data_IF_271138389665
#
_entry.id   IF_271138389665
#
_cell.length_a   1.000
_cell.length_b   1.000
_cell.length_c   1.000
_cell.angle_alpha   90.00
_cell.angle_beta   90.00
_cell.angle_gamma   90.00
#
_symmetry.space_group_name_H-M   'P 1'
#
loop_
_entity.id
_entity.type
_entity.pdbx_description
1 polymer ?
#
# COMPACT_ATOMS: atom_id res chain seq x y z
N UNK A 1 -9.58 -4.45 -1.79
CA UNK A 1 -9.60 -2.67 -2.79
C UNK A 1 -9.43 -3.80 -3.34
N UNK A 2 -10.19 -3.05 -4.65
CA UNK A 2 -9.63 -3.96 -6.34
C UNK A 2 -9.74 -2.47 -6.74
N UNK A 3 -8.43 -2.94 -8.01
CA UNK A 3 -7.73 -1.83 -8.33
C UNK A 3 -8.15 -2.37 -9.78
N UNK A 4 -7.78 -1.36 -11.12
CA UNK A 4 -7.80 -1.84 -12.09
C UNK A 4 -7.04 -0.67 -12.95
N UNK A 5 -6.15 -1.10 -13.64
CA UNK A 5 -5.13 -0.62 -14.79
C UNK A 5 -6.08 -0.54 -16.17
N UNK A 6 -5.71 0.38 -16.74
CA UNK A 6 -6.34 0.74 -18.17
C UNK A 6 -4.79 0.37 -18.96
N UNK A 7 -5.50 -0.68 -19.96
CA UNK A 7 -3.88 -1.01 -20.26
C UNK A 7 -3.65 0.09 -21.64
N UNK A 8 -4.26 0.65 -22.51
CA UNK A 8 -4.51 1.66 -23.49
C UNK A 8 -4.02 2.83 -22.96
N UNK A 9 -4.01 2.96 -21.81
CA UNK A 9 -3.35 4.69 -20.81
C UNK A 9 -1.71 4.39 -20.69
N UNK A 10 -1.48 5.86 -21.60
CA UNK A 10 0.11 5.99 -21.35
C UNK A 10 0.82 6.03 -20.34
N UNK A 11 -0.09 6.12 -19.08
CA UNK A 11 0.42 5.65 -18.05
C UNK A 11 1.02 4.21 -17.32
N UNK A 12 -0.12 3.10 -18.02
CA UNK A 12 0.77 2.25 -17.79
C UNK A 12 1.62 1.43 -18.22
N UNK A 13 2.02 2.50 -19.49
CA UNK A 13 2.88 1.92 -20.55
C UNK A 13 4.39 2.54 -19.64
N UNK A 14 4.72 3.34 -18.70
CA UNK A 14 5.62 3.43 -17.60
C UNK A 14 5.29 2.06 -16.58
N UNK A 15 4.89 1.19 -16.95
CA UNK A 15 5.26 0.57 -15.87
C UNK A 15 5.57 0.28 -14.14
N UNK A 16 7.11 0.04 -13.74
CA UNK A 16 7.50 0.28 -12.70
C UNK A 16 7.68 1.87 -12.17
N UNK A 17 7.56 2.24 -12.98
CA UNK A 17 7.52 3.94 -13.32
C UNK A 17 6.01 4.69 -13.04
N UNK A 18 5.25 4.45 -13.21
CA UNK A 18 4.02 4.73 -12.76
C UNK A 18 3.98 5.28 -12.03
N UNK A 19 2.58 5.81 -11.97
CA UNK A 19 2.44 7.34 -10.18
C UNK A 19 1.70 5.97 -9.41
N UNK A 20 1.40 5.60 -9.68
CA UNK A 20 0.43 4.61 -8.73
C UNK A 20 1.30 3.58 -7.87
N UNK A 21 2.29 3.12 -8.77
CA UNK A 21 3.45 1.89 -8.87
C UNK A 21 4.08 2.60 -7.50
N UNK A 22 3.84 2.03 -6.27
CA UNK A 22 4.76 2.15 -4.82
C UNK A 22 6.22 2.15 -5.23
N UNK A 23 7.40 2.70 -4.59
CA UNK A 23 8.93 2.30 -4.60
C UNK A 23 8.81 0.76 -3.95
N UNK A 24 10.25 0.14 -3.89
CA UNK A 24 10.18 -1.11 -3.58
C UNK A 24 10.42 -0.85 -1.55
N UNK A 25 9.40 -1.22 -1.28
CA UNK A 25 9.05 -1.55 0.25
C UNK A 25 8.89 -2.75 0.92
N UNK A 26 8.89 -2.52 2.46
CA UNK A 26 8.80 -3.72 3.33
C UNK A 26 7.71 -3.50 4.43
N UNK A 27 6.50 -4.52 4.73
CA UNK A 27 5.83 -4.23 5.75
C UNK A 27 6.42 -5.06 6.45
N UNK A 28 6.39 -4.36 7.91
CA UNK A 28 7.21 -5.63 9.13
C UNK A 28 6.36 -5.92 9.86
N UNK A 29 4.82 -6.25 9.95
CA UNK A 29 3.48 -6.25 10.83
C UNK A 29 2.60 -7.58 9.95
N UNK A 30 2.70 -6.84 8.73
CA UNK A 30 1.11 -7.20 7.62
C UNK A 30 1.58 -7.84 6.59
N UNK A 31 0.99 -8.92 6.28
CA UNK A 31 0.81 -9.65 4.58
C UNK A 31 0.03 -8.65 3.83
N UNK A 32 0.57 -8.61 2.85
CA UNK A 32 -0.30 -7.98 1.69
C UNK A 32 0.03 -9.23 0.51
N UNK A 33 -1.82 -9.77 0.31
CA UNK A 33 -2.01 -10.64 -0.79
C UNK A 33 -3.18 -10.08 -1.74
N UNK A 34 -2.91 -10.75 -3.00
CA UNK A 34 -3.38 -10.27 -4.26
C UNK A 34 -3.69 -11.37 -4.81
N UNK A 35 -4.51 -10.88 -5.76
CA UNK A 35 -4.98 -12.06 -6.79
C UNK A 35 -5.96 -11.40 -7.98
N UNK A 36 -5.16 -11.88 -9.02
CA UNK A 36 -5.40 -11.23 -10.64
C UNK A 36 -6.69 -11.65 -11.13
N UNK A 37 -7.78 -10.96 -11.42
CA UNK A 37 -8.89 -11.27 -12.11
C UNK A 37 -9.25 -11.24 -13.36
N UNK A 38 -8.21 -10.30 -13.80
CA UNK A 38 -7.87 -9.98 -15.57
C UNK A 38 -6.51 -9.67 -15.93
N UNK A 39 -6.40 -9.51 -16.88
CA UNK A 39 -5.04 -8.99 -17.62
C UNK A 39 -3.85 -9.30 -17.07
N UNK A 40 -2.79 -8.58 -16.92
CA UNK A 40 -1.52 -9.16 -15.92
C UNK A 40 -1.06 -8.12 -15.67
N UNK A 41 -0.54 -8.10 -14.14
CA UNK A 41 0.48 -6.73 -13.23
C UNK A 41 1.61 -7.82 -13.04
N UNK A 42 2.29 -6.68 -12.76
CA UNK A 42 3.94 -6.75 -12.37
C UNK A 42 3.95 -6.53 -10.62
N UNK A 43 5.12 -7.44 -10.15
CA UNK A 43 5.68 -7.48 -9.15
C UNK A 43 6.90 -7.19 -8.99
N UNK A 44 7.67 -6.44 -8.56
CA UNK A 44 9.11 -5.93 -8.18
C UNK A 44 9.39 -6.77 -7.02
N UNK A 45 10.29 -8.21 -6.82
CA UNK A 45 10.16 -8.53 -4.68
C UNK A 45 11.42 -9.22 -4.87
N UNK A 46 11.81 -9.26 -3.64
CA UNK A 46 12.82 -10.02 -3.33
C UNK A 46 14.43 -8.35 -3.00
N UNK A 47 14.99 -8.58 -2.01
CA UNK A 47 16.45 -7.40 -1.98
C UNK A 47 17.08 -7.81 -3.14
N UNK A 48 16.36 -8.85 -4.23
CA UNK A 48 17.43 -9.19 -5.42
C UNK A 48 16.72 -8.02 -6.41
N UNK A 49 15.47 -7.78 -6.40
CA UNK A 49 14.58 -7.40 -7.34
C UNK A 49 14.08 -7.67 -8.35
N UNK A 50 13.74 -8.59 -7.95
CA UNK A 50 13.29 -10.38 -9.30
C UNK A 50 12.06 -9.49 -9.35
N UNK A 51 11.53 -9.68 -10.91
CA UNK A 51 10.39 -9.26 -11.53
C UNK A 51 9.81 -10.36 -12.22
N UNK A 52 8.54 -10.50 -11.45
CA UNK A 52 7.39 -11.56 -11.95
C UNK A 52 6.04 -10.95 -12.44
N UNK A 53 5.61 -11.25 -13.78
CA UNK A 53 4.64 -11.18 -13.96
C UNK A 53 3.69 -12.31 -13.49
N UNK A 54 2.13 -11.90 -13.17
CA UNK A 54 1.07 -12.81 -12.78
C UNK A 54 -0.33 -12.26 -13.74
N UNK A 55 -0.59 -13.51 -13.74
CA UNK A 55 -2.23 -13.63 -14.83
C UNK A 55 -3.06 -13.99 -14.03
N UNK A 56 -3.96 -14.30 -14.50
CA UNK A 56 -5.50 -14.94 -13.85
C UNK A 56 -4.69 -16.38 -13.91
N UNK A 57 -5.62 -16.97 -13.04
CA UNK A 57 -5.08 -18.65 -12.80
C UNK A 57 -6.10 -18.94 -14.57
N UNK A 58 -5.69 -20.18 -14.92
CA UNK A 58 -5.90 -20.75 -16.09
C UNK A 58 -7.01 -21.80 -15.08
N UNK A 59 -7.90 -21.38 -15.83
CA UNK A 59 -9.34 -22.47 -14.98
C UNK A 59 -9.08 -23.26 -15.60
N UNK A 60 -8.64 -23.82 -16.99
CA UNK A 60 -8.62 -25.28 -17.77
C UNK A 60 -8.07 -26.08 -17.44
N UNK A 61 -6.99 -26.14 -16.85
CA UNK A 61 -6.12 -26.60 -16.84
C UNK A 61 -5.69 -27.53 -15.50
N UNK A 62 -6.68 -27.15 -13.81
CA UNK A 62 -6.30 -27.66 -13.06
C UNK A 62 -7.46 -28.04 -11.96
N UNK A 63 -8.75 -27.32 -12.33
CA UNK A 63 -9.87 -27.61 -11.45
C UNK A 63 -9.74 -26.87 -10.13
N UNK A 64 -9.01 -26.32 -9.88
CA UNK A 64 -8.50 -25.58 -8.64
C UNK A 64 -8.74 -24.38 -8.55
N UNK A 65 -9.04 -23.50 -7.73
CA UNK A 65 -8.88 -21.56 -7.78
C UNK A 65 -7.10 -21.96 -7.02
N UNK A 66 -6.60 -21.28 -7.88
CA UNK A 66 -5.32 -20.81 -7.55
C UNK A 66 -5.16 -19.91 -6.49
N UNK A 67 -4.38 -20.12 -5.39
CA UNK A 67 -4.32 -19.66 -4.56
C UNK A 67 -4.04 -18.16 -4.38
N UNK A 68 -4.24 -17.32 -3.89
CA UNK A 68 -4.19 -15.84 -3.84
C UNK A 68 -2.36 -15.63 -3.70
N UNK A 69 -1.96 -14.36 -4.16
CA UNK A 69 -0.28 -14.18 -4.25
C UNK A 69 0.06 -13.69 -2.41
N UNK A 70 0.26 -14.15 -1.68
CA UNK A 70 0.76 -13.67 -0.39
C UNK A 70 2.09 -13.02 -0.60
N UNK A 71 2.67 -12.06 -0.19
CA UNK A 71 3.76 -11.02 0.41
C UNK A 71 3.70 -11.12 1.82
N UNK A 72 4.69 -11.94 2.65
CA UNK A 72 5.00 -12.02 3.89
C UNK A 72 5.07 -10.79 4.37
N UNK A 73 5.33 -10.61 5.46
CA UNK A 73 6.00 -9.75 6.66
C UNK A 73 7.45 -10.24 6.09
N UNK A 74 8.81 -8.76 6.54
CA UNK A 74 9.79 -8.42 6.02
C UNK A 74 10.09 -8.77 4.60
N UNK A 75 9.51 -8.98 3.43
CA UNK A 75 9.34 -9.09 2.08
C UNK A 75 9.60 -7.98 1.10
N UNK A 76 10.40 -7.30 0.96
CA UNK A 76 10.54 -6.44 0.05
C UNK A 76 9.38 -6.44 -1.22
N UNK A 77 8.71 -5.71 -1.65
CA UNK A 77 8.22 -5.81 -2.76
C UNK A 77 7.84 -4.13 -3.64
N UNK A 78 7.11 -4.34 -4.55
CA UNK A 78 6.46 -3.43 -5.33
C UNK A 78 5.58 -3.98 -6.06
N UNK A 79 4.38 -3.12 -6.81
CA UNK A 79 3.65 -3.34 -7.56
C UNK A 79 3.26 -2.64 -8.97
N UNK A 80 3.25 -3.11 -10.01
CA UNK A 80 3.49 -1.93 -11.58
C UNK A 80 2.76 -2.64 -12.52
N UNK A 81 1.52 -1.94 -13.13
CA UNK A 81 1.03 -1.94 -14.56
C UNK A 81 1.80 -2.87 -15.45
N UNK A 82 1.82 -4.26 -16.07
CA UNK A 82 2.29 -4.46 -17.41
C UNK A 82 2.12 -3.69 -18.17
N UNK A 83 3.44 -3.63 -18.66
CA UNK A 83 3.22 -2.69 -20.03
C UNK A 83 2.76 -3.09 -20.98
N UNK A 84 2.88 -4.34 -21.49
CA UNK A 84 2.95 -5.15 -22.31
C UNK A 84 1.30 -6.07 -21.84
N UNK A 85 0.72 -5.81 -21.07
CA UNK A 85 -0.66 -5.89 -21.08
C UNK A 85 -1.45 -5.97 -22.20
N UNK A 86 -2.11 -7.16 -23.05
CA UNK A 86 -3.17 -6.70 -24.15
C UNK A 86 -4.60 -6.24 -23.82
N UNK A 87 -5.15 -6.22 -22.21
CA UNK A 87 -6.26 -6.07 -21.67
C UNK A 87 -6.10 -5.47 -20.54
N UNK A 88 -7.63 -4.78 -19.92
CA UNK A 88 -7.55 -4.12 -19.22
C UNK A 88 -7.06 -5.12 -17.58
N UNK A 89 -6.32 -4.66 -16.64
CA UNK A 89 -5.73 -5.42 -15.65
C UNK A 89 -6.85 -4.99 -14.54
N UNK A 90 -7.37 -5.90 -13.53
CA UNK A 90 -7.54 -6.21 -12.36
C UNK A 90 -7.04 -7.27 -11.66
N UNK A 91 -7.05 -6.25 -10.15
CA UNK A 91 -6.66 -7.06 -9.22
C UNK A 91 -7.25 -6.88 -7.62
N UNK A 92 -7.26 -8.00 -7.02
CA UNK A 92 -7.79 -7.69 -5.82
C UNK A 92 -6.62 -7.76 -5.14
N UNK A 93 -6.87 -6.77 -3.95
CA UNK A 93 -5.55 -6.93 -3.07
C UNK A 93 -6.16 -6.47 -1.65
N UNK A 94 -5.24 -6.99 -0.77
CA UNK A 94 -5.66 -6.43 1.05
C UNK A 94 -4.85 -7.29 2.03
N UNK A 95 -4.79 -6.10 2.79
CA UNK A 95 -3.54 -6.87 3.89
C UNK A 95 -4.31 -7.54 4.79
N UNK A 96 -3.76 -8.46 5.48
CA UNK A 96 -3.36 -9.13 6.70
C UNK A 96 -2.83 -8.61 8.15
N UNK A 97 -3.93 -7.88 8.91
CA UNK A 97 -3.11 -7.59 10.03
C UNK A 97 -2.83 -8.64 11.26
N UNK A 98 -1.63 -8.30 11.27
CA UNK A 98 -1.22 -8.84 12.68
C UNK A 98 -0.36 -7.95 13.40
N UNK A 99 -0.41 -8.29 15.05
CA UNK A 99 -1.25 -8.34 15.68
C UNK A 99 -2.11 -7.39 16.14
N UNK A 100 -3.32 -8.01 16.86
CA UNK A 100 -4.46 -6.80 18.03
C UNK A 100 -4.76 -5.41 17.11
N UNK A 101 -3.47 -5.11 17.35
CA UNK A 101 -3.15 -3.27 17.34
C UNK A 101 -2.99 -2.37 15.61
N UNK A 102 -3.21 -3.54 15.17
CA UNK A 102 -3.24 -3.34 13.67
C UNK A 102 -4.51 -3.76 12.36
N UNK A 103 -5.14 -3.86 12.96
CA UNK A 103 -6.67 -4.19 12.35
C UNK A 103 -7.18 -3.05 11.05
N UNK A 104 -6.87 -1.31 11.27
CA UNK A 104 -7.00 -0.50 10.84
C UNK A 104 -6.10 0.49 10.13
N UNK A 105 -4.72 -0.32 10.32
CA UNK A 105 -3.74 0.76 9.94
C UNK A 105 -3.11 0.19 8.32
N UNK A 106 -3.70 -0.57 7.30
CA UNK A 106 -3.70 -0.74 6.78
C UNK A 106 -5.04 -0.96 5.95
N UNK A 107 -5.76 -0.93 6.06
CA UNK A 107 -7.31 -1.19 5.68
C UNK A 107 -7.78 -0.87 4.35
N UNK A 108 -9.08 -0.83 3.85
CA UNK A 108 -9.48 -0.30 2.79
C UNK A 108 -9.06 1.64 2.77
N UNK A 109 -9.22 2.09 3.40
CA UNK A 109 -9.34 3.48 3.44
C UNK A 109 -7.80 4.07 3.77
N UNK A 110 -7.08 3.30 3.99
CA UNK A 110 -5.30 3.81 3.83
C UNK A 110 -5.03 3.53 2.18
N UNK A 111 -5.68 2.27 1.70
CA UNK A 111 -5.00 2.78 0.44
C UNK A 111 -5.76 3.26 -0.41
N UNK A 112 -6.84 3.32 -0.21
CA UNK A 112 -7.87 4.67 -0.99
C UNK A 112 -7.20 5.77 -0.68
N UNK A 113 -6.27 5.93 0.28
CA UNK A 113 -6.13 7.41 0.83
C UNK A 113 -5.02 7.47 -0.17
N UNK A 114 -3.68 6.67 0.19
CA UNK A 114 -2.60 6.65 -0.46
C UNK A 114 -2.73 6.74 -1.78
N UNK A 115 -3.36 5.76 -2.70
CA UNK A 115 -3.37 5.58 -3.96
C UNK A 115 -4.25 6.79 -4.65
N UNK A 116 -5.14 7.56 -4.04
CA UNK A 116 -6.06 8.85 -4.51
C UNK A 116 -5.16 10.10 -4.62
N UNK A 117 -4.50 10.14 -3.14
CA UNK A 117 -3.38 11.27 -2.80
C UNK A 117 -2.46 11.29 -3.63
N UNK A 118 -1.48 10.17 -4.52
CA UNK A 118 -0.59 9.61 -5.26
C UNK A 118 -1.45 10.30 -6.57
N UNK A 119 -2.18 9.61 -6.82
CA UNK A 119 -2.81 9.97 -8.29
C UNK A 119 -3.40 11.55 -8.24
N UNK A 120 -3.56 12.46 -7.54
CA UNK A 120 -4.33 13.64 -7.94
C UNK A 120 -2.57 14.54 -7.64
N UNK A 121 -1.83 13.76 -7.36
CA UNK A 121 -0.32 14.82 -7.39
C UNK A 121 0.30 14.56 -8.69
N UNK A 122 0.25 12.90 -9.08
CA UNK A 122 -0.06 12.78 -10.40
C UNK A 122 0.12 13.07 -11.99
N UNK A 123 -1.35 13.90 -11.36
CA UNK A 123 -2.43 14.50 -12.05
C UNK A 123 -2.48 16.36 -12.13
N UNK A 124 -1.19 16.50 -11.07
CA UNK A 124 -1.24 18.13 -10.84
C UNK A 124 -2.54 18.51 -10.26
N UNK A 125 -3.62 18.01 -9.50
CA UNK A 125 -4.81 18.38 -8.48
C UNK A 125 -4.25 18.44 -7.28
N UNK A 126 -3.08 17.74 -7.03
CA UNK A 126 -2.68 18.24 -5.55
C UNK A 126 -0.96 18.36 -5.18
N UNK A 127 -0.94 19.37 -4.35
CA UNK A 127 0.55 19.09 -4.08
C UNK A 127 1.52 18.24 -3.63
N UNK A 128 2.73 17.21 -3.74
CA UNK A 128 3.70 16.59 -3.01
C UNK A 128 4.06 16.65 -1.80
N UNK A 129 3.05 16.49 -0.85
CA UNK A 129 3.51 16.91 0.66
C UNK A 129 4.37 15.27 1.22
N UNK A 130 5.56 15.62 1.34
CA UNK A 130 6.77 14.41 2.13
C UNK A 130 6.36 14.25 3.36
N UNK A 131 6.03 14.91 4.12
CA UNK A 131 5.46 15.11 4.96
C UNK A 131 4.25 13.76 5.85
N UNK A 132 3.12 14.42 4.80
CA UNK A 132 2.22 13.43 4.37
C UNK A 132 2.46 11.83 4.17
N UNK A 133 2.85 11.99 3.12
CA UNK A 133 3.56 10.40 2.67
C UNK A 133 4.34 9.54 4.00
N UNK A 134 5.54 10.17 4.41
CA UNK A 134 5.71 9.73 5.22
C UNK A 134 4.92 9.75 6.38
N UNK A 135 4.16 10.44 6.94
CA UNK A 135 3.36 9.95 8.17
C UNK A 135 2.52 8.81 7.71
N UNK A 136 2.01 8.91 6.26
CA UNK A 136 0.93 7.67 6.15
C UNK A 136 1.54 6.22 6.10
N UNK A 137 2.72 6.07 5.87
CA UNK A 137 3.43 5.11 5.19
C UNK A 137 3.82 4.67 6.87
N UNK A 138 4.19 5.51 7.59
CA UNK A 138 4.65 5.26 9.51
C UNK A 138 3.83 4.39 10.08
N UNK A 139 2.70 4.83 10.06
CA UNK A 139 1.14 4.11 10.93
C UNK A 139 1.24 2.96 10.33
N UNK A 140 1.28 2.62 8.80
CA UNK A 140 1.04 1.46 8.53
C UNK A 140 2.31 0.24 8.50
N UNK A 141 3.50 0.37 9.42
CA UNK A 141 4.63 -0.29 9.67
C UNK A 141 5.53 -0.41 8.60
N UNK A 142 5.76 0.85 7.77
CA UNK A 142 5.97 0.05 5.97
C UNK A 142 7.28 0.85 6.37
N UNK A 143 8.58 0.80 5.43
CA UNK A 143 9.67 1.03 4.91
C UNK A 143 9.78 0.70 3.66
N UNK A 144 11.05 2.18 3.35
CA UNK A 144 10.86 2.22 2.01
C UNK A 144 12.39 1.04 1.87
N UNK A 145 12.78 0.43 1.07
CA UNK A 145 14.25 0.15 0.77
C UNK A 145 14.72 0.44 -0.35
N UNK A 146 16.20 1.03 0.31
CA UNK A 146 17.12 2.17 -0.23
C UNK A 146 18.00 1.04 -0.82
N UNK A 147 18.48 1.04 -1.74
CA UNK A 147 19.96 0.46 -2.81
C UNK A 147 19.54 -1.36 -2.49
N UNK A 148 18.72 -1.62 -2.67
CA UNK A 148 18.32 -2.85 -3.02
C UNK A 148 19.44 -3.95 -2.91
N UNK A 149 20.02 -4.02 -4.23
CA UNK A 149 20.60 -5.16 -4.19
C UNK A 149 22.17 -4.20 -3.50
N UNK A 150 22.67 -3.80 -2.73
CA UNK A 150 23.88 -3.54 -1.97
C UNK A 150 24.16 -4.45 -0.58
N UNK A 151 23.93 -5.77 -1.12
CA UNK A 151 23.62 -6.64 0.28
C UNK A 151 24.38 -6.45 1.13
N UNK A 152 26.04 -5.88 1.01
CA UNK A 152 26.91 -5.45 1.97
C UNK A 152 26.32 -4.27 2.83
N UNK A 153 25.08 -3.89 2.96
CA UNK A 153 24.45 -2.56 3.84
C UNK A 153 23.28 -3.10 4.80
N UNK A 154 23.47 -4.36 4.22
CA UNK A 154 22.63 -5.49 5.39
C UNK A 154 21.09 -4.71 5.61
N UNK A 155 20.85 -4.80 7.28
CA UNK A 155 19.44 -3.94 7.68
C UNK A 155 19.49 -2.44 6.95
N UNK A 156 20.92 -2.09 7.02
CA UNK A 156 20.93 -0.30 6.97
C UNK A 156 19.52 -0.10 5.27
N UNK A 157 19.58 -0.99 4.78
CA UNK A 157 18.66 -0.57 3.38
C UNK A 157 17.24 -0.29 3.72
N UNK A 158 16.80 -0.45 4.98
CA UNK A 158 15.12 -0.47 5.26
C UNK A 158 15.50 0.25 6.94
N UNK A 159 16.29 -0.06 7.37
CA UNK A 159 16.37 0.86 8.93
C UNK A 159 16.70 2.22 8.56
N UNK A 160 17.44 2.99 7.55
CA UNK A 160 17.80 4.17 7.68
C UNK A 160 16.20 5.00 7.32
N UNK A 161 15.89 4.63 6.37
CA UNK A 161 14.59 5.09 5.26
C UNK A 161 13.82 5.17 6.80
N UNK A 162 13.67 3.60 7.19
CA UNK A 162 12.39 3.91 8.30
C UNK A 162 12.42 5.01 9.68
N UNK A 163 13.76 5.49 9.76
CA UNK A 163 14.31 6.56 11.35
C UNK A 163 13.89 7.92 10.55
N UNK A 164 14.28 7.87 9.39
CA UNK A 164 14.13 9.33 8.75
C UNK A 164 12.06 9.53 8.66
N UNK A 165 11.81 8.34 8.17
CA UNK A 165 10.12 8.22 7.88
C UNK A 165 9.52 8.79 9.13
N UNK A 166 10.33 8.22 10.32
CA UNK A 166 9.55 7.99 11.57
C UNK A 166 9.86 9.83 12.08
N UNK A 167 11.05 10.39 11.70
CA UNK A 167 11.05 11.58 12.09
C UNK A 167 9.98 12.20 11.47
N UNK A 168 9.72 12.57 10.25
CA UNK A 168 8.95 12.84 9.32
C UNK A 168 7.76 12.95 10.09
N UNK A 169 7.08 11.52 10.02
CA UNK A 169 6.11 11.55 10.94
C UNK A 169 5.18 11.95 12.08
N UNK A 170 6.94 12.28 13.57
CA UNK A 170 6.71 13.42 14.33
C UNK A 170 6.32 14.57 14.02
N UNK A 171 7.16 15.04 13.26
CA UNK A 171 7.01 16.61 12.41
C UNK A 171 5.42 16.76 12.18
N UNK A 172 5.03 15.67 11.37
CA UNK A 172 3.55 15.92 10.37
C UNK A 172 2.60 16.13 11.39
N UNK A 173 2.96 15.13 12.67
CA UNK A 173 2.13 15.19 13.65
C UNK A 173 2.16 16.41 14.35
N UNK A 174 3.42 16.78 14.97
CA UNK A 174 3.26 18.01 15.46
C UNK A 174 2.59 19.68 14.89
N UNK A 175 3.00 19.05 13.82
CA UNK A 175 2.20 20.32 12.88
C UNK A 175 0.70 20.26 12.54
N UNK A 176 -0.20 19.15 13.19
CA UNK A 176 -1.34 18.75 13.33
C UNK A 176 -2.25 18.13 12.32
N UNK A 177 -0.83 17.42 11.22
CA UNK A 177 -1.47 16.39 10.53
C UNK A 177 -1.83 14.91 10.68
N UNK A 178 -3.06 15.06 9.83
CA UNK A 178 -3.76 13.22 10.24
C UNK A 178 -3.11 12.12 9.13
N UNK A 179 -2.78 11.21 9.82
CA UNK A 179 -2.27 10.11 8.55
C UNK A 179 -3.36 9.75 7.10
N UNK A 180 -4.29 9.82 7.72
CA UNK A 180 -5.86 9.67 6.80
C UNK A 180 -6.03 11.19 6.14
N UNK A 181 -6.78 11.49 5.18
CA UNK A 181 -7.00 13.09 4.51
C UNK A 181 -8.46 12.92 4.21
N UNK A 182 -9.13 13.52 4.79
CA UNK A 182 -10.47 13.81 4.47
C UNK A 182 -11.60 13.66 3.34
N UNK A 183 -10.93 14.73 2.48
CA UNK A 183 -10.75 14.52 1.30
C UNK A 183 -10.96 13.53 0.33
N UNK A 184 -10.65 12.72 0.91
CA UNK A 184 -10.57 11.02 0.14
C UNK A 184 -11.51 10.03 0.42
N UNK A 185 -11.91 10.81 2.04
CA UNK A 185 -13.40 9.95 2.42
C UNK A 185 -14.99 10.16 2.35
N UNK A 186 -15.55 9.65 2.24
CA UNK A 186 -16.99 10.03 2.43
C UNK A 186 -16.80 10.96 3.71
N UNK A 187 -18.22 11.10 4.36
CA UNK A 187 -18.62 12.18 5.39
C UNK A 187 -18.70 10.75 6.36
N UNK A 188 -18.99 10.25 5.96
CA UNK A 188 -19.66 8.78 7.37
C UNK A 188 -18.20 8.06 7.36
N UNK A 189 -17.14 7.90 6.53
CA UNK A 189 -16.27 7.42 6.75
C UNK A 189 -15.46 7.82 7.89
N UNK A 190 -15.11 9.35 7.36
CA UNK A 190 -14.43 10.44 8.64
C UNK A 190 -14.98 10.50 10.09
N UNK A 191 -16.09 10.75 9.84
CA UNK A 191 -16.79 10.40 11.41
C UNK A 191 -16.66 9.21 12.36
N UNK A 192 -16.33 8.15 11.13
CA UNK A 192 -15.92 7.10 11.70
C UNK A 192 -14.42 6.56 12.23
N UNK A 193 -14.11 7.63 11.51
CA UNK A 193 -12.56 7.53 11.60
C UNK A 193 -12.06 8.61 12.92
N UNK A 194 -13.10 9.59 12.79
CA UNK A 194 -12.99 10.56 13.91
C UNK A 194 -13.18 9.70 15.70
N UNK A 195 -14.10 9.19 15.36
CA UNK A 195 -14.63 8.49 16.41
C UNK A 195 -13.68 7.15 17.25
N UNK A 196 -13.31 6.95 16.03
CA UNK A 196 -11.80 6.20 16.75
C UNK A 196 -10.90 6.58 17.05
N UNK A 197 -10.77 7.54 16.55
CA UNK A 197 -9.31 8.45 16.57
C UNK A 197 -9.54 8.77 18.47
N UNK A 198 -10.96 9.42 18.84
CA UNK A 198 -11.17 10.21 19.51
C UNK A 198 -11.39 8.77 21.30
N UNK A 199 -11.49 7.39 20.83
CA UNK A 199 -12.35 6.92 21.94
C UNK A 199 -10.55 6.13 22.07
N UNK A 200 -9.35 6.14 21.74
CA UNK A 200 -8.39 5.31 21.76
C UNK A 200 -7.58 6.14 23.05
N UNK A 201 -8.69 7.63 23.10
CA UNK A 201 -7.75 9.16 24.05
C UNK A 201 -8.19 8.84 25.88
N UNK A 202 -9.42 7.91 25.50
CA UNK A 202 -9.92 7.48 26.79
C UNK A 202 -10.67 6.87 27.08
N UNK A 203 -10.73 5.92 27.72
CA UNK A 203 -11.70 5.59 29.41
C UNK A 203 -13.20 4.63 28.32
N UNK A 204 -12.98 3.39 28.36
CA UNK A 204 -14.35 2.40 28.54
C UNK A 204 -15.08 2.58 27.01
N UNK A 205 -14.73 1.26 26.71
CA UNK A 205 -15.98 0.45 25.67
C UNK A 205 -17.51 0.35 26.41
N UNK A 206 -18.16 0.90 25.83
CA UNK A 206 -19.48 0.74 26.18
C UNK A 206 -19.80 -0.44 25.22
N UNK A 207 -20.09 -1.67 26.12
CA UNK A 207 -20.50 -2.91 25.31
C UNK A 207 -21.98 -2.27 24.84
N UNK A 208 -22.17 -2.41 23.54
CA UNK A 208 -23.99 -2.47 22.96
C UNK A 208 -24.52 -3.80 23.58
N UNK A 209 -25.08 -3.40 24.28
CA UNK A 209 -26.45 -4.52 24.76
C UNK A 209 -27.19 -5.26 23.86
N UNK A 210 -26.71 -6.33 23.70
CA UNK A 210 -27.62 -7.13 22.97
C UNK A 210 -29.18 -6.68 22.45
#
# INVERSE_FOLDING_TARGET
MRATYKHDHPLCKRGKSHAQSPPLHIHFQQSETFSVVGGSIGTTTTYSAIDTIHTPPDTTTTGAATKPHEIAPWVPHSFWPDPNASQDTTILVWAHPNPDDMDEKMDRLFFQNLLMYVSDVAEGKEKLSVLQVMLTQHVSATALVWFPRAWFLGPLRWWIPYQFQALCALMARCAGMKPLIEKYMSENEWEEVQERMNNRGGGKVKAKKA
#
